data_IF_270747369304
#
_entry.id   IF_270747369304
#
_cell.length_a   1.000
_cell.length_b   1.000
_cell.length_c   1.000
_cell.angle_alpha   90.00
_cell.angle_beta   90.00
_cell.angle_gamma   90.00
#
_symmetry.space_group_name_H-M   'P 1'
#
loop_
_entity.id
_entity.type
_entity.pdbx_description
1 polymer ?
#
# COMPACT_ATOMS: atom_id res chain seq x y z
N UNK A 1 -49.20 110.51 -37.56
CA UNK A 1 -49.33 110.23 -36.26
C UNK A 1 -49.11 108.65 -35.94
N UNK A 2 -48.02 108.89 -35.07
CA UNK A 2 -47.97 107.40 -33.82
C UNK A 2 -48.34 106.40 -34.59
N UNK A 3 -48.37 105.14 -34.17
CA UNK A 3 -47.10 104.41 -33.54
C UNK A 3 -46.87 103.24 -33.61
N UNK A 4 -45.93 102.42 -33.63
CA UNK A 4 -45.48 100.99 -32.98
C UNK A 4 -46.14 100.17 -34.06
N UNK A 5 -45.63 98.88 -34.18
CA UNK A 5 -44.56 98.02 -33.99
C UNK A 5 -44.58 96.27 -33.82
N UNK A 6 -44.39 95.77 -34.25
CA UNK A 6 -43.78 94.68 -33.62
C UNK A 6 -43.36 93.55 -34.78
N UNK A 7 -41.95 93.09 -34.48
CA UNK A 7 -41.51 91.98 -35.02
C UNK A 7 -42.08 90.63 -34.44
N UNK A 8 -42.13 89.87 -35.23
CA UNK A 8 -42.12 88.28 -34.56
C UNK A 8 -40.91 87.86 -35.44
N UNK A 9 -40.04 87.25 -34.60
CA UNK A 9 -39.08 86.35 -35.24
C UNK A 9 -39.39 84.97 -35.19
N UNK A 10 -39.08 84.54 -36.54
CA UNK A 10 -39.16 83.12 -36.03
C UNK A 10 -37.57 82.32 -36.02
N UNK A 11 -37.64 81.54 -35.27
CA UNK A 11 -36.94 80.65 -34.62
C UNK A 11 -36.57 79.34 -35.39
N UNK A 12 -35.88 79.49 -35.75
CA UNK A 12 -35.19 78.05 -36.41
C UNK A 12 -34.67 77.47 -35.48
N UNK A 13 -35.88 76.56 -35.17
CA UNK A 13 -35.34 74.85 -34.18
C UNK A 13 -34.89 74.27 -35.39
N UNK A 14 -33.37 74.70 -34.93
CA UNK A 14 -32.42 73.18 -35.75
C UNK A 14 -32.53 71.97 -34.91
N UNK A 15 -33.41 70.98 -35.75
CA UNK A 15 -32.91 69.61 -34.87
C UNK A 15 -31.49 68.96 -34.75
N UNK A 16 -30.65 68.87 -34.04
CA UNK A 16 -29.81 68.23 -33.41
C UNK A 16 -30.29 66.83 -33.32
N UNK A 17 -29.47 66.41 -34.52
CA UNK A 17 -29.28 64.76 -34.93
C UNK A 17 -28.27 64.50 -34.05
N UNK A 18 -28.86 64.48 -32.82
CA UNK A 18 -27.50 63.01 -32.20
C UNK A 18 -27.11 61.71 -32.68
N UNK A 19 -26.24 61.82 -32.85
CA UNK A 19 -25.70 60.79 -33.98
C UNK A 19 -25.13 59.74 -32.44
N UNK A 20 -25.95 58.32 -32.52
CA UNK A 20 -24.97 57.84 -31.38
C UNK A 20 -23.86 57.22 -31.93
N UNK A 21 -22.79 57.21 -31.76
CA UNK A 21 -21.77 56.68 -32.03
C UNK A 21 -21.38 55.62 -30.93
N UNK A 22 -22.39 54.24 -31.99
CA UNK A 22 -21.58 53.23 -31.41
C UNK A 22 -20.03 52.84 -31.44
N UNK A 23 -19.59 53.32 -30.15
CA UNK A 23 -18.33 53.32 -30.04
C UNK A 23 -18.09 51.60 -29.96
N UNK A 24 -17.21 51.25 -30.87
CA UNK A 24 -16.84 49.86 -31.15
C UNK A 24 -15.86 49.44 -30.41
N UNK A 25 -15.61 48.49 -29.43
CA UNK A 25 -14.69 48.09 -28.84
C UNK A 25 -13.32 48.23 -29.44
N UNK A 26 -12.74 49.11 -28.13
CA UNK A 26 -10.91 49.42 -28.31
C UNK A 26 -10.37 47.94 -28.80
N UNK A 27 -9.25 48.15 -29.78
CA UNK A 27 -8.83 47.15 -30.01
C UNK A 27 -7.91 45.88 -29.03
N UNK A 28 -7.79 46.53 -27.94
CA UNK A 28 -7.77 45.99 -26.43
C UNK A 28 -8.42 45.24 -26.08
N UNK A 29 -9.58 45.49 -25.97
CA UNK A 29 -10.75 45.11 -25.34
C UNK A 29 -11.17 43.37 -26.52
N UNK A 30 -11.49 43.88 -27.35
CA UNK A 30 -11.54 42.94 -27.99
C UNK A 30 -10.55 41.21 -28.54
N UNK A 31 -9.02 41.97 -28.14
CA UNK A 31 -7.58 41.01 -27.77
C UNK A 31 -8.22 40.15 -26.64
N UNK A 32 -8.86 41.15 -25.14
CA UNK A 32 -8.91 40.36 -23.91
C UNK A 32 -10.12 39.02 -23.80
N UNK A 33 -11.51 40.40 -24.87
CA UNK A 33 -12.52 38.94 -24.84
C UNK A 33 -12.00 37.81 -25.51
N UNK A 34 -11.18 37.78 -26.88
CA UNK A 34 -10.42 36.60 -27.74
C UNK A 34 -10.09 35.75 -26.78
N UNK A 35 -8.72 36.60 -26.06
CA UNK A 35 -8.07 35.52 -24.73
C UNK A 35 -8.94 34.59 -23.58
N UNK A 36 -9.73 35.89 -23.29
CA UNK A 36 -11.03 35.22 -22.37
C UNK A 36 -11.52 34.00 -22.88
N UNK A 37 -12.55 34.17 -24.05
CA UNK A 37 -12.86 32.89 -24.85
C UNK A 37 -12.05 31.78 -24.73
N UNK A 38 -10.62 32.33 -25.38
CA UNK A 38 -9.99 30.85 -25.59
C UNK A 38 -9.66 30.24 -24.43
N UNK A 39 -9.23 31.25 -22.87
CA UNK A 39 -8.80 30.47 -21.81
C UNK A 39 -10.50 29.45 -20.74
N UNK A 40 -11.16 30.15 -21.48
CA UNK A 40 -12.70 29.48 -21.36
C UNK A 40 -13.23 28.07 -22.07
N UNK A 41 -12.37 28.16 -23.39
CA UNK A 41 -12.68 26.86 -24.32
C UNK A 41 -11.52 26.04 -23.91
N UNK A 42 -9.95 26.53 -23.43
CA UNK A 42 -8.52 25.50 -23.38
C UNK A 42 -9.80 24.82 -21.73
N UNK A 43 -10.08 26.14 -20.82
CA UNK A 43 -10.37 25.32 -19.64
C UNK A 43 -11.77 24.68 -19.35
N UNK A 44 -12.34 24.79 -20.44
CA UNK A 44 -13.39 24.32 -20.67
C UNK A 44 -13.75 22.41 -21.50
N UNK A 45 -12.31 22.35 -22.08
CA UNK A 45 -12.47 21.47 -22.54
C UNK A 45 -10.92 20.52 -21.68
N UNK A 46 -10.01 21.02 -21.15
CA UNK A 46 -9.35 20.77 -20.38
C UNK A 46 -10.29 20.20 -18.71
N UNK A 47 -11.54 20.99 -18.54
CA UNK A 47 -12.34 20.52 -17.24
C UNK A 47 -13.27 19.07 -17.66
N UNK A 48 -13.49 18.95 -19.28
CA UNK A 48 -14.12 18.13 -19.99
C UNK A 48 -13.50 16.59 -19.59
N UNK A 49 -12.58 16.88 -20.34
CA UNK A 49 -11.11 15.89 -20.49
C UNK A 49 -11.02 14.92 -19.04
N UNK A 50 -10.60 16.18 -18.14
CA UNK A 50 -10.60 15.85 -16.48
C UNK A 50 -12.00 14.75 -16.16
N UNK A 51 -12.72 15.60 -16.20
CA UNK A 51 -13.82 14.70 -16.01
C UNK A 51 -14.41 13.67 -16.73
N UNK A 52 -13.86 13.01 -17.83
CA UNK A 52 -14.15 11.96 -18.66
C UNK A 52 -13.06 11.03 -17.79
N UNK A 53 -12.29 11.55 -17.72
CA UNK A 53 -10.79 10.61 -17.26
C UNK A 53 -10.59 10.28 -15.57
N UNK A 54 -11.20 11.12 -14.78
CA UNK A 54 -11.58 10.72 -13.23
C UNK A 54 -13.17 9.77 -12.70
N UNK A 55 -12.35 8.87 -12.73
CA UNK A 55 -13.51 7.89 -13.04
C UNK A 55 -13.04 6.53 -11.66
N UNK A 56 -13.69 5.84 -11.06
CA UNK A 56 -13.03 4.78 -10.40
C UNK A 56 -12.62 3.66 -11.41
N UNK A 57 -11.89 2.85 -10.63
CA UNK A 57 -11.55 1.56 -11.29
C UNK A 57 -12.72 0.79 -11.67
N UNK A 58 -12.56 0.35 -13.05
CA UNK A 58 -13.24 -1.05 -13.63
C UNK A 58 -12.36 -1.85 -13.47
N UNK A 59 -12.73 -3.19 -12.78
CA UNK A 59 -12.11 -4.28 -12.96
C UNK A 59 -12.82 -4.96 -14.30
N UNK A 60 -11.91 -4.69 -15.02
CA UNK A 60 -11.82 -5.66 -16.57
C UNK A 60 -12.52 -7.17 -15.89
N UNK A 61 -13.74 -7.71 -16.86
CA UNK A 61 -13.45 -8.96 -16.62
C UNK A 61 -11.99 -9.86 -16.92
N UNK A 62 -11.90 -10.66 -16.16
CA UNK A 62 -10.94 -11.71 -16.22
C UNK A 62 -10.25 -12.37 -17.31
N UNK A 63 -9.75 -12.50 -18.22
CA UNK A 63 -9.58 -12.87 -19.41
C UNK A 63 -10.05 -14.49 -19.16
N UNK A 64 -10.85 -14.92 -19.70
CA UNK A 64 -11.34 -16.27 -19.80
C UNK A 64 -9.88 -17.45 -19.47
N UNK A 65 -9.42 -17.54 -18.35
CA UNK A 65 -8.05 -18.36 -18.22
C UNK A 65 -9.06 -19.71 -18.62
N UNK A 66 -7.92 -20.46 -19.16
CA UNK A 66 -8.51 -21.66 -19.93
C UNK A 66 -7.89 -22.39 -18.98
N UNK A 67 -7.19 -22.43 -18.27
CA UNK A 67 -7.21 -23.11 -17.45
C UNK A 67 -8.04 -22.62 -15.44
N UNK A 68 -8.40 -23.19 -14.36
CA UNK A 68 -9.07 -22.95 -13.76
C UNK A 68 -8.00 -22.25 -12.55
N UNK A 69 -8.05 -21.57 -11.67
CA UNK A 69 -7.02 -20.85 -11.14
C UNK A 69 -6.85 -21.65 -9.83
N UNK A 70 -5.64 -21.79 -8.57
CA UNK A 70 -5.87 -23.04 -7.85
C UNK A 70 -6.61 -22.52 -6.75
N UNK A 71 -7.00 -23.25 -5.96
CA UNK A 71 -7.90 -23.48 -4.97
C UNK A 71 -7.52 -21.75 -3.95
N UNK A 72 -6.16 -21.56 -3.56
CA UNK A 72 -5.27 -20.99 -3.40
C UNK A 72 -5.35 -19.63 -3.46
N UNK A 73 -6.03 -19.19 -5.13
CA UNK A 73 -5.86 -18.06 -5.59
C UNK A 73 -7.54 -18.07 -5.96
N UNK A 74 -8.34 -18.58 -5.38
CA UNK A 74 -10.10 -18.89 -6.31
C UNK A 74 -11.25 -17.92 -4.89
N UNK A 75 -11.61 -16.66 -4.88
CA UNK A 75 -11.92 -16.10 -3.74
C UNK A 75 -13.63 -16.76 -3.82
N UNK A 76 -13.67 -16.99 -2.80
CA UNK A 76 -14.70 -17.89 -1.99
C UNK A 76 -15.84 -16.79 -1.52
N UNK A 77 -16.43 -16.30 -2.84
CA UNK A 77 -17.89 -15.48 -2.50
C UNK A 77 -18.74 -15.55 -1.30
N UNK A 78 -19.36 -14.96 -0.43
CA UNK A 78 -20.55 -15.02 0.19
C UNK A 78 -21.67 -15.07 -1.25
N UNK A 79 -22.52 -16.05 -0.59
CA UNK A 79 -23.84 -16.19 -1.33
C UNK A 79 -25.40 -15.57 -1.08
N UNK A 80 -26.05 -15.27 -1.97
CA UNK A 80 -27.43 -14.50 -1.65
C UNK A 80 -28.52 -16.11 -1.93
N UNK A 81 -29.35 -15.96 -1.81
CA UNK A 81 -31.02 -16.50 -2.07
C UNK A 81 -31.78 -15.52 -2.74
N UNK A 82 -31.61 -15.47 -4.16
CA UNK A 82 -32.69 -14.76 -5.21
C UNK A 82 -33.98 -15.81 -5.72
N UNK A 83 -34.98 -14.78 -5.61
CA UNK A 83 -36.34 -15.61 -6.39
C UNK A 83 -36.01 -15.76 -8.15
N UNK A 84 -35.96 -17.02 -8.32
CA UNK A 84 -35.70 -17.52 -9.30
C UNK A 84 -37.50 -18.25 -10.28
N UNK A 85 -37.49 -18.46 -11.29
CA UNK A 85 -38.27 -19.32 -11.72
C UNK A 85 -38.18 -20.35 -12.87
N UNK A 86 -38.26 -21.88 -12.30
CA UNK A 86 -37.85 -22.61 -12.89
C UNK A 86 -39.19 -23.19 -13.50
N UNK A 87 -39.11 -23.43 -14.85
CA UNK A 87 -40.24 -24.02 -15.84
C UNK A 87 -39.73 -25.41 -16.27
N UNK A 88 -40.93 -26.26 -15.95
CA UNK A 88 -40.75 -27.74 -15.85
C UNK A 88 -40.45 -28.05 -17.38
N UNK A 89 -39.83 -28.41 -17.66
CA UNK A 89 -39.72 -28.93 -19.40
C UNK A 89 -40.84 -29.86 -20.16
N UNK A 90 -41.42 -30.40 -19.45
CA UNK A 90 -42.30 -31.80 -19.41
C UNK A 90 -43.74 -31.69 -19.63
N UNK A 91 -44.22 -30.40 -18.49
CA UNK A 91 -45.59 -29.55 -17.91
C UNK A 91 -45.42 -28.76 -18.17
N UNK A 92 -44.59 -27.43 -18.83
CA UNK A 92 -44.70 -26.25 -18.72
C UNK A 92 -45.07 -25.28 -17.47
N UNK A 93 -45.37 -25.74 -16.08
CA UNK A 93 -45.18 -25.11 -15.02
C UNK A 93 -44.51 -24.27 -14.44
N UNK A 94 -44.51 -22.89 -14.25
CA UNK A 94 -43.23 -22.07 -13.51
C UNK A 94 -43.39 -22.46 -12.32
N UNK A 95 -42.48 -23.07 -11.44
CA UNK A 95 -42.41 -22.56 -9.69
C UNK A 95 -41.57 -21.54 -9.31
N UNK A 96 -41.91 -21.13 -8.47
CA UNK A 96 -41.00 -19.50 -7.77
C UNK A 96 -40.16 -20.89 -6.89
N UNK A 97 -38.54 -20.64 -7.02
CA UNK A 97 -37.14 -21.57 -6.73
C UNK A 97 -36.61 -20.35 -5.88
N UNK A 98 -36.05 -20.77 -4.76
CA UNK A 98 -34.80 -19.79 -4.45
C UNK A 98 -33.53 -20.15 -5.15
N UNK A 99 -32.73 -19.54 -5.68
CA UNK A 99 -31.72 -19.98 -6.51
C UNK A 99 -30.74 -19.16 -5.73
N UNK A 100 -29.25 -19.92 -5.40
CA UNK A 100 -28.10 -19.83 -4.83
C UNK A 100 -27.39 -18.49 -5.45
N UNK A 101 -26.91 -17.46 -5.42
CA UNK A 101 -25.79 -16.83 -6.38
C UNK A 101 -24.79 -15.90 -5.48
N UNK A 102 -23.65 -15.52 -6.63
CA UNK A 102 -22.85 -15.10 -5.45
C UNK A 102 -23.15 -13.36 -5.72
N UNK A 103 -22.84 -13.01 -4.04
CA UNK A 103 -23.06 -11.98 -3.58
C UNK A 103 -22.54 -10.72 -4.28
N UNK A 104 -23.50 -9.58 -4.72
CA UNK A 104 -22.39 -8.49 -5.56
C UNK A 104 -21.61 -7.65 -5.05
N UNK A 105 -20.89 -7.15 -5.59
CA UNK A 105 -20.05 -5.89 -5.26
C UNK A 105 -20.88 -4.81 -4.72
N UNK A 106 -20.62 -4.11 -3.40
CA UNK A 106 -21.47 -2.64 -3.72
C UNK A 106 -20.55 -1.67 -4.03
N UNK A 107 -21.67 -0.80 -5.05
CA UNK A 107 -21.04 0.52 -5.89
C UNK A 107 -20.51 1.39 -4.54
N UNK A 108 -19.39 2.32 -4.94
CA UNK A 108 -18.94 3.07 -4.09
C UNK A 108 -18.31 2.78 -3.03
N UNK A 109 -17.76 1.32 -2.96
CA UNK A 109 -16.54 0.02 -2.06
C UNK A 109 -15.32 -0.11 -2.74
N UNK A 110 -14.70 0.58 -2.05
CA UNK A 110 -12.92 -0.25 -3.05
C UNK A 110 -12.19 -0.75 -2.20
N UNK A 111 -11.23 -1.79 -2.04
CA UNK A 111 -10.13 -2.34 -1.21
C UNK A 111 -9.16 -2.37 -2.09
N UNK A 112 -7.95 -1.59 -1.81
CA UNK A 112 -6.72 -1.72 -2.39
C UNK A 112 -5.86 -1.85 -1.75
N UNK A 113 -5.11 -3.01 -2.57
CA UNK A 113 -3.43 -3.28 -1.95
C UNK A 113 -2.61 -2.50 -1.87
N UNK A 114 -2.10 -1.96 -1.09
CA UNK A 114 -0.59 -1.04 -0.74
C UNK A 114 0.35 -1.81 -0.79
N UNK A 115 1.51 -2.34 -0.88
CA UNK A 115 2.83 -3.00 -0.95
C UNK A 115 4.01 -2.53 -0.52
N UNK A 116 5.16 -2.54 -0.18
CA UNK A 116 6.36 -1.79 0.21
C UNK A 116 7.42 -3.48 -0.10
N UNK A 117 8.21 -2.90 -1.01
CA UNK A 117 9.43 -4.11 -0.99
C UNK A 117 10.53 -3.74 -0.17
N UNK A 118 11.55 -4.84 0.50
CA UNK A 118 12.65 -4.52 0.88
C UNK A 118 13.37 -3.75 0.07
N UNK A 119 14.98 -3.81 0.60
CA UNK A 119 15.75 -3.32 -0.03
C UNK A 119 16.30 -3.68 -1.25
N UNK A 120 16.25 -5.04 -1.43
CA UNK A 120 16.80 -5.89 -2.85
C UNK A 120 15.27 -6.21 -3.66
N UNK A 121 13.99 -5.54 -3.42
CA UNK A 121 12.90 -5.63 -3.81
C UNK A 121 12.52 -6.77 -4.37
N UNK A 122 13.14 -7.91 -3.58
CA UNK A 122 12.82 -9.21 -3.78
C UNK A 122 11.45 -9.46 -3.46
N UNK A 123 11.12 -8.86 -1.56
CA UNK A 123 9.63 -9.57 -1.13
C UNK A 123 9.28 -8.43 -0.41
N UNK A 124 7.65 -8.35 -0.02
CA UNK A 124 6.73 -7.32 0.12
C UNK A 124 7.28 -7.43 1.51
N UNK A 125 8.12 -6.25 2.82
CA UNK A 125 7.88 -6.43 3.83
C UNK A 125 6.93 -5.74 4.38
N UNK A 126 5.99 -4.96 3.58
CA UNK A 126 4.98 -4.36 4.19
C UNK A 126 3.62 -4.43 3.01
N UNK A 127 2.33 -5.00 4.02
CA UNK A 127 1.31 -5.56 2.77
C UNK A 127 0.05 -4.95 3.44
N UNK A 128 -0.67 -3.70 2.99
CA UNK A 128 -1.50 -3.29 3.78
C UNK A 128 -2.73 -3.53 2.70
N UNK A 129 -4.05 -3.42 3.59
CA UNK A 129 -5.48 -3.10 2.40
C UNK A 129 -5.84 -2.03 3.20
N UNK A 130 -6.07 -1.35 1.87
CA UNK A 130 -6.80 0.22 2.16
C UNK A 130 -8.18 0.05 1.79
N UNK A 131 -9.21 0.32 3.20
CA UNK A 131 -10.58 0.80 2.60
C UNK A 131 -11.22 2.34 2.18
N UNK A 132 -11.78 1.93 0.96
CA UNK A 132 -12.41 3.19 1.25
C UNK A 132 -14.06 2.89 0.79
N UNK A 133 -14.89 3.63 1.95
CA UNK A 133 -16.62 3.76 1.46
C UNK A 133 -16.94 5.10 1.01
N UNK A 134 -17.25 5.29 -0.26
CA UNK A 134 -17.43 6.79 -0.81
C UNK A 134 -18.66 7.17 -0.10
N UNK A 135 -19.82 6.04 0.17
CA UNK A 135 -20.94 6.79 0.88
C UNK A 135 -20.93 7.21 1.80
N UNK A 136 -20.38 6.24 2.89
CA UNK A 136 -20.15 7.21 4.28
C UNK A 136 -19.28 7.84 4.67
N UNK A 137 -18.16 8.06 3.92
CA UNK A 137 -16.84 8.35 3.83
C UNK A 137 -15.80 7.97 4.97
N UNK A 138 -15.77 6.48 4.58
CA UNK A 138 -15.20 5.69 5.87
C UNK A 138 -13.71 5.94 5.06
N UNK A 139 -12.91 5.17 6.05
CA UNK A 139 -11.51 4.95 5.51
C UNK A 139 -10.96 4.05 6.25
N UNK A 140 -10.25 2.65 5.87
CA UNK A 140 -9.65 2.02 6.92
C UNK A 140 -8.22 1.34 6.67
N UNK A 141 -7.47 1.56 7.14
CA UNK A 141 -6.37 0.25 6.76
C UNK A 141 -6.04 -1.03 7.74
N UNK A 142 -5.68 -2.20 7.06
CA UNK A 142 -5.63 -3.40 6.98
C UNK A 142 -4.02 -3.74 6.98
N UNK A 143 -3.44 -4.67 8.06
CA UNK A 143 -2.49 -4.85 7.82
C UNK A 143 -2.21 -6.47 7.73
N UNK A 144 -1.19 -6.88 6.91
CA UNK A 144 -1.25 -8.45 6.97
C UNK A 144 -0.16 -8.45 7.31
N UNK A 145 0.25 -9.34 8.14
CA UNK A 145 2.00 -9.49 8.93
C UNK A 145 2.45 -10.53 7.42
N UNK A 146 3.89 -9.75 6.89
CA UNK A 146 4.62 -10.47 5.96
C UNK A 146 4.37 -12.06 6.17
N UNK A 147 5.07 -12.39 7.48
CA UNK A 147 5.34 -13.76 7.93
C UNK A 147 4.40 -14.78 7.70
N UNK A 148 3.21 -14.26 7.32
CA UNK A 148 1.62 -15.14 7.24
C UNK A 148 1.85 -15.97 6.76
N UNK A 149 1.40 -17.50 7.08
CA UNK A 149 1.69 -18.83 6.56
C UNK A 149 0.62 -19.00 5.57
N UNK A 150 0.76 -19.22 4.25
CA UNK A 150 0.12 -19.49 2.97
C UNK A 150 0.09 -20.97 2.61
N UNK A 151 -0.42 -21.43 1.95
CA UNK A 151 -0.39 -22.55 0.96
C UNK A 151 0.58 -22.33 -0.51
N UNK A 152 1.39 -23.02 -0.66
CA UNK A 152 2.23 -23.19 -1.80
C UNK A 152 1.21 -24.28 -2.78
N UNK A 153 1.88 -23.69 -4.34
CA UNK A 153 1.57 -24.75 -5.48
C UNK A 153 1.89 -25.97 -5.15
N UNK A 154 2.73 -26.67 -4.30
CA UNK A 154 3.27 -27.98 -3.83
C UNK A 154 2.75 -28.34 -2.88
N UNK A 155 1.62 -28.32 -1.83
CA UNK A 155 1.02 -28.57 -1.19
C UNK A 155 1.96 -28.17 0.31
N UNK A 156 2.96 -27.33 -0.08
CA UNK A 156 3.84 -26.70 1.41
C UNK A 156 3.00 -25.54 2.10
N UNK A 157 3.87 -24.97 3.16
CA UNK A 157 3.65 -23.82 3.43
C UNK A 157 5.23 -22.57 2.97
N UNK A 158 4.46 -21.51 2.58
CA UNK A 158 5.34 -20.58 2.18
C UNK A 158 5.33 -19.07 2.79
N UNK A 159 5.49 -18.25 2.73
CA UNK A 159 5.52 -16.89 3.68
C UNK A 159 4.90 -16.21 2.52
N UNK A 160 3.67 -15.12 2.74
CA UNK A 160 3.00 -14.38 2.16
C UNK A 160 3.96 -13.33 1.70
N UNK A 161 5.07 -12.45 1.91
CA UNK A 161 5.75 -12.18 1.38
C UNK A 161 6.47 -12.25 -0.19
N UNK A 162 6.46 -13.84 0.07
CA UNK A 162 7.47 -14.21 -0.90
C UNK A 162 6.36 -14.91 -2.34
N UNK A 163 5.38 -14.75 -2.09
CA UNK A 163 4.70 -14.65 -3.24
C UNK A 163 4.81 -13.94 -4.29
N UNK A 164 5.14 -12.29 -3.64
CA UNK A 164 5.50 -11.45 -4.68
C UNK A 164 7.21 -11.78 -5.69
N UNK A 165 7.57 -12.44 -5.12
CA UNK A 165 8.95 -12.93 -5.68
C UNK A 165 9.52 -12.18 -7.13
N UNK A 166 10.00 -11.15 -6.51
CA UNK A 166 10.01 -9.71 -7.45
C UNK A 166 9.34 -9.67 -9.06
N UNK A 167 8.35 -10.24 -9.40
CA UNK A 167 7.78 -10.22 -10.73
C UNK A 167 7.27 -8.80 -10.70
N UNK A 168 7.50 -7.85 -10.35
CA UNK A 168 6.76 -6.40 -10.52
C UNK A 168 5.35 -6.44 -10.84
N UNK A 169 4.58 -6.07 -11.95
CA UNK A 169 3.41 -6.75 -12.45
C UNK A 169 3.18 -7.62 -12.20
N UNK A 170 3.31 -8.76 -12.71
CA UNK A 170 2.83 -10.76 -12.34
C UNK A 170 3.05 -10.74 -11.39
N UNK A 171 4.36 -9.96 -10.44
CA UNK A 171 3.98 -10.58 -8.99
C UNK A 171 3.16 -10.10 -7.79
N UNK A 172 2.89 -8.60 -8.31
CA UNK A 172 1.61 -7.98 -7.33
C UNK A 172 0.20 -8.58 -8.06
N UNK A 173 -0.01 -9.17 -8.93
CA UNK A 173 -1.07 -9.88 -9.49
C UNK A 173 -1.46 -11.18 -8.95
N UNK A 174 -0.04 -12.17 -8.69
CA UNK A 174 0.04 -13.19 -7.78
C UNK A 174 -0.63 -12.65 -6.59
N UNK A 175 0.26 -11.64 -5.52
CA UNK A 175 0.09 -11.41 -4.09
C UNK A 175 -1.65 -11.03 -4.26
N UNK A 176 -1.87 -10.34 -5.11
CA UNK A 176 -3.42 -9.50 -4.66
C UNK A 176 -4.37 -10.67 -5.06
N UNK A 177 -4.45 -11.94 -5.72
CA UNK A 177 -5.16 -13.03 -5.83
C UNK A 177 -5.30 -13.71 -4.59
N UNK A 178 -3.75 -13.84 -4.06
CA UNK A 178 -3.60 -14.51 -2.92
C UNK A 178 -4.41 -13.90 -1.59
N UNK A 179 -4.07 -12.57 -1.48
CA UNK A 179 -4.70 -11.82 -0.88
C UNK A 179 -6.16 -11.82 -0.53
N UNK A 180 -6.50 -11.63 -1.94
CA UNK A 180 -8.16 -11.54 -2.57
C UNK A 180 -8.54 -12.78 -2.06
N UNK A 181 -8.22 -14.13 -1.94
CA UNK A 181 -8.48 -15.80 -1.55
C UNK A 181 -8.11 -15.27 0.13
N UNK A 182 -7.49 -15.02 0.55
CA UNK A 182 -7.21 -14.93 1.98
C UNK A 182 -8.09 -14.49 2.65
N UNK A 183 -8.72 -13.10 2.25
CA UNK A 183 -9.78 -12.36 2.67
C UNK A 183 -11.19 -12.95 2.12
N UNK A 184 -11.37 -13.09 1.30
CA UNK A 184 -12.42 -13.94 0.95
C UNK A 184 -13.51 -12.41 0.11
N UNK A 185 -12.52 -11.70 -0.49
CA UNK A 185 -13.08 -10.87 -0.92
C UNK A 185 -12.01 -10.10 -2.14
N UNK A 186 -12.37 -9.43 -3.74
CA UNK A 186 -11.85 -9.10 -4.50
C UNK A 186 -10.86 -7.74 -4.43
N UNK A 187 -9.72 -7.75 -4.70
CA UNK A 187 -9.24 -6.16 -4.81
C UNK A 187 -9.49 -5.68 -5.23
N UNK A 188 -9.40 -4.30 -5.46
CA UNK A 188 -10.20 -3.39 -6.75
C UNK A 188 -8.83 -2.43 -7.30
N UNK A 189 -7.65 -2.85 -7.03
CA UNK A 189 -6.61 -2.47 -7.52
C UNK A 189 -5.23 -2.69 -6.52
N UNK A 190 -4.08 -2.51 -7.06
CA UNK A 190 -2.92 -2.32 -6.27
C UNK A 190 -1.37 -1.19 -6.39
N UNK A 191 -1.13 -0.79 -5.34
CA UNK A 191 -0.03 -0.48 -5.43
C UNK A 191 1.26 -0.97 -4.69
N UNK A 192 2.12 -0.76 -5.60
CA UNK A 192 3.83 -1.01 -5.16
C UNK A 192 4.71 -0.23 -4.93
N UNK A 193 4.87 0.14 -3.69
CA UNK A 193 5.91 1.30 -3.56
C UNK A 193 7.31 0.73 -2.88
N UNK A 194 8.63 1.66 -3.79
CA UNK A 194 9.57 1.07 -3.29
C UNK A 194 10.12 1.81 -2.31
N UNK A 195 11.05 1.86 -1.77
CA UNK A 195 11.70 2.86 -0.21
C UNK A 195 11.89 3.56 -1.16
N UNK A 196 12.32 4.23 -2.52
CA UNK A 196 12.78 5.76 -2.55
C UNK A 196 11.63 6.25 -3.31
N UNK A 197 10.65 5.85 -3.45
CA UNK A 197 9.34 6.91 -3.65
C UNK A 197 8.34 7.49 -2.42
N UNK A 198 8.86 6.50 -1.19
CA UNK A 198 8.40 6.56 -0.10
C UNK A 198 9.33 7.78 0.71
N UNK A 199 10.63 8.09 0.36
CA UNK A 199 11.73 9.05 0.86
C UNK A 199 11.13 10.15 0.49
N UNK A 200 10.63 10.13 -1.36
CA UNK A 200 10.57 11.33 -2.24
C UNK A 200 9.62 11.55 -2.20
N UNK A 201 8.45 11.06 -1.75
CA UNK A 201 7.15 11.91 -1.25
C UNK A 201 6.81 12.11 0.32
N UNK A 202 7.49 11.84 1.20
CA UNK A 202 7.76 12.04 2.24
C UNK A 202 8.68 14.02 2.34
N UNK A 203 9.78 13.96 1.67
CA UNK A 203 10.43 14.87 1.59
C UNK A 203 9.43 16.08 0.43
N UNK A 204 8.73 15.97 -0.59
CA UNK A 204 8.06 16.63 -1.41
C UNK A 204 6.96 17.10 -0.69
N UNK A 205 6.28 16.25 0.58
CA UNK A 205 5.24 16.95 1.28
C UNK A 205 5.87 17.68 2.71
N UNK A 206 7.27 18.06 2.57
CA UNK A 206 8.05 18.98 3.45
C UNK A 206 8.21 18.24 5.13
N UNK A 207 7.69 16.68 5.00
CA UNK A 207 8.46 16.43 6.01
C UNK A 207 7.12 15.93 6.73
N UNK A 208 6.87 14.76 7.86
CA UNK A 208 5.63 14.57 8.37
C UNK A 208 6.18 14.73 9.46
N UNK A 209 4.73 15.37 10.77
CA UNK A 209 5.12 15.13 11.98
C UNK A 209 4.31 14.37 12.75
N UNK A 210 5.36 13.20 13.30
CA UNK A 210 4.41 12.16 14.16
C UNK A 210 5.17 11.99 15.48
N UNK A 211 4.41 11.08 16.11
CA UNK A 211 4.48 11.11 17.67
C UNK A 211 5.86 9.39 17.51
N UNK A 212 6.87 10.05 17.66
CA UNK A 212 7.36 8.74 18.20
C UNK A 212 7.65 8.29 19.18
N UNK A 213 7.39 6.48 19.32
CA UNK A 213 7.23 6.19 20.69
C UNK A 213 7.88 6.08 21.47
N UNK A 214 9.22 6.11 21.43
CA UNK A 214 10.39 5.50 22.14
C UNK A 214 11.44 6.37 21.44
N UNK A 215 12.70 6.38 22.45
CA UNK A 215 14.30 6.45 21.71
C UNK A 215 14.29 5.26 20.61
N UNK A 216 15.40 4.82 19.59
CA UNK A 216 15.09 4.79 18.60
C UNK A 216 16.57 4.82 18.27
N UNK A 217 17.60 4.02 18.35
CA UNK A 217 19.15 3.81 17.83
C UNK A 217 19.03 2.34 17.03
N UNK A 218 19.56 2.66 15.97
CA UNK A 218 20.03 1.33 14.92
C UNK A 218 20.90 1.62 13.75
N UNK A 219 21.94 0.60 13.98
CA UNK A 219 23.17 1.42 12.69
C UNK A 219 23.32 -0.07 11.75
N UNK A 220 23.29 -0.28 10.41
CA UNK A 220 23.46 -1.33 9.65
C UNK A 220 24.56 -0.57 8.50
N UNK A 221 25.53 -0.48 8.44
CA UNK A 221 26.12 0.05 7.30
C UNK A 221 26.17 -0.87 6.41
N UNK A 222 26.30 -1.93 6.18
CA UNK A 222 25.48 -3.09 4.96
C UNK A 222 24.28 -2.55 4.12
N UNK A 223 23.47 -1.63 4.69
CA UNK A 223 22.24 -1.49 4.64
C UNK A 223 22.33 -0.12 4.17
N UNK A 224 23.54 0.42 4.45
CA UNK A 224 23.77 2.33 4.59
C UNK A 224 21.94 2.74 5.75
N UNK A 225 21.95 2.35 6.40
CA UNK A 225 20.40 2.26 6.76
C UNK A 225 21.08 2.97 8.74
N UNK A 226 21.06 4.44 9.28
CA UNK A 226 21.31 4.88 10.48
C UNK A 226 19.76 5.03 10.89
N UNK A 227 19.24 4.78 12.22
CA UNK A 227 18.20 5.60 13.07
C UNK A 227 18.82 6.04 13.69
N UNK A 228 18.68 7.35 14.13
CA UNK A 228 18.36 7.69 15.60
C UNK A 228 17.51 8.96 15.24
N UNK A 229 16.47 8.49 15.91
CA UNK A 229 15.46 9.44 16.79
C UNK A 229 14.92 9.40 18.16
N UNK A 230 14.28 10.31 18.45
CA UNK A 230 14.10 10.78 19.75
C UNK A 230 12.75 10.47 20.06
N UNK A 231 12.12 10.21 21.24
CA UNK A 231 10.97 9.60 21.92
C UNK A 231 10.03 11.24 21.78
N UNK A 232 8.98 10.99 21.48
CA UNK A 232 8.24 12.47 21.11
C UNK A 232 7.34 13.00 19.78
N UNK A 233 6.81 13.96 19.77
CA UNK A 233 6.50 14.46 18.59
C UNK A 233 7.58 15.23 18.03
N UNK A 234 7.70 14.69 16.53
CA UNK A 234 8.89 15.77 15.95
C UNK A 234 8.44 15.02 14.21
N UNK A 235 9.15 16.52 13.52
CA UNK A 235 8.52 16.36 12.08
C UNK A 235 10.06 15.61 11.26
N UNK A 236 9.79 14.40 10.44
CA UNK A 236 10.63 13.37 9.98
C UNK A 236 10.79 14.16 8.52
N UNK A 237 11.96 14.27 7.90
CA UNK A 237 11.72 13.52 6.41
C UNK A 237 12.03 12.55 6.16
N UNK A 238 12.26 12.30 5.09
CA UNK A 238 11.91 11.18 4.04
C UNK A 238 12.93 9.70 4.68
N UNK A 239 13.90 10.61 4.89
CA UNK A 239 15.27 9.39 5.37
C UNK A 239 14.20 9.17 7.05
N UNK A 240 14.71 9.57 7.66
CA UNK A 240 14.01 9.58 9.07
C UNK A 240 12.36 8.99 9.50
N UNK A 241 11.94 9.01 8.60
CA UNK A 241 10.41 8.55 8.36
C UNK A 241 11.08 6.78 7.91
N UNK A 242 11.56 6.95 7.00
CA UNK A 242 11.98 5.32 6.49
C UNK A 242 12.95 5.24 7.82
N UNK A 243 13.21 5.28 8.25
CA UNK A 243 14.37 4.70 9.91
C UNK A 243 12.99 4.55 10.48
N UNK A 244 12.00 5.41 11.01
CA UNK A 244 10.43 4.88 11.81
C UNK A 244 9.91 3.75 11.28
N UNK A 245 9.51 3.16 10.60
CA UNK A 245 8.93 2.47 9.48
C UNK A 245 9.88 1.02 9.35
N UNK A 246 11.10 1.17 9.27
CA UNK A 246 11.98 -0.23 9.07
C UNK A 246 12.30 -0.24 10.48
N UNK A 247 12.21 0.29 11.86
CA UNK A 247 12.69 0.12 13.30
C UNK A 247 12.24 -1.00 13.96
N UNK A 248 12.74 -2.13 14.55
CA UNK A 248 12.13 -3.01 15.39
C UNK A 248 12.77 -3.58 16.54
N UNK A 249 14.10 -2.95 16.43
CA UNK A 249 14.64 -3.41 17.88
C UNK A 249 13.91 -2.39 19.04
N UNK A 250 13.62 -3.41 20.30
CA UNK A 250 13.26 -2.86 21.30
C UNK A 250 11.64 -2.94 21.42
N UNK A 251 11.03 -3.36 20.47
CA UNK A 251 9.54 -3.10 20.60
C UNK A 251 8.95 -4.62 21.24
N UNK A 252 8.64 -4.93 22.22
CA UNK A 252 7.78 -6.09 22.91
C UNK A 252 7.57 -7.06 22.10
N UNK A 253 6.59 -6.21 21.37
CA UNK A 253 6.08 -7.56 20.10
C UNK A 253 6.53 -7.10 18.41
N UNK A 254 7.65 -6.56 19.14
CA UNK A 254 8.80 -6.41 17.50
C UNK A 254 8.39 -5.72 16.46
N UNK A 255 7.48 -7.19 15.50
CA UNK A 255 6.26 -6.99 14.19
C UNK A 255 4.86 -6.29 13.97
N UNK A 256 4.35 -6.40 15.34
CA UNK A 256 3.40 -5.94 15.63
C UNK A 256 3.37 -4.22 15.78
N UNK A 257 3.70 -4.04 16.91
CA UNK A 257 4.21 -2.60 16.82
C UNK A 257 4.50 -1.54 16.15
N UNK A 258 5.89 -2.22 15.10
CA UNK A 258 6.67 -1.63 14.00
C UNK A 258 5.09 -1.31 12.85
N UNK A 259 4.31 -2.14 12.88
CA UNK A 259 2.69 -2.31 11.90
C UNK A 259 1.48 -1.38 12.17
N UNK A 260 1.70 -0.97 13.85
CA UNK A 260 0.83 -0.09 14.17
C UNK A 260 1.92 1.55 14.33
N UNK A 261 3.18 1.42 14.28
CA UNK A 261 3.84 2.37 13.79
C UNK A 261 3.95 3.13 11.95
N UNK A 262 3.68 2.18 11.58
CA UNK A 262 3.63 2.14 10.19
C UNK A 262 2.20 2.50 9.89
N UNK A 263 0.87 1.82 10.61
CA UNK A 263 -0.26 2.85 10.32
C UNK A 263 -0.42 4.06 10.21
N UNK A 264 -0.11 4.18 11.57
CA UNK A 264 -0.15 6.15 12.34
C UNK A 264 0.82 6.78 11.34
N UNK A 265 2.63 6.50 10.80
CA UNK A 265 2.85 7.07 9.74
C UNK A 265 2.20 7.29 8.74
N UNK A 266 1.54 5.87 8.09
CA UNK A 266 0.59 6.32 7.08
C UNK A 266 -0.17 6.73 6.71
N UNK A 267 -1.46 7.63 7.80
CA UNK A 267 -2.55 8.37 8.43
C UNK A 267 -1.80 9.64 8.47
N UNK A 268 -0.34 9.80 8.81
CA UNK A 268 -0.27 11.00 9.37
C UNK A 268 0.30 11.78 8.06
N UNK A 269 0.77 10.94 7.38
CA UNK A 269 1.29 11.11 5.50
C UNK A 269 0.15 11.23 4.48
N UNK A 270 -0.81 10.67 5.00
CA UNK A 270 -2.02 10.99 3.86
C UNK A 270 -2.64 12.12 4.29
N UNK A 271 -2.96 12.58 5.24
CA UNK A 271 -3.35 14.03 5.77
C UNK A 271 -2.49 14.83 5.43
N UNK A 272 -1.25 14.81 5.12
CA UNK A 272 -0.08 15.80 4.57
C UNK A 272 0.11 16.40 3.05
N UNK A 273 -0.50 15.10 2.73
CA UNK A 273 -0.26 15.28 0.93
C UNK A 273 -1.76 15.67 0.27
N UNK A 274 -3.03 15.52 1.34
CA UNK A 274 -4.43 16.18 0.76
C UNK A 274 -4.28 17.47 1.55
N UNK A 275 -3.48 17.84 2.07
CA UNK A 275 -3.26 19.26 2.35
C UNK A 275 -2.98 20.19 1.39
N UNK A 276 -4.29 21.29 1.11
CA UNK A 276 -4.40 22.16 0.01
C UNK A 276 -3.11 22.92 -0.24
N UNK A 277 -1.72 23.12 0.78
CA UNK A 277 -0.58 23.26 0.61
C UNK A 277 0.28 22.53 -0.68
N UNK A 278 -0.14 21.12 -0.24
CA UNK A 278 0.55 20.40 -1.13
C UNK A 278 -0.06 19.87 -2.72
N UNK A 279 -1.86 19.89 -3.20
CA UNK A 279 -2.22 19.70 -3.83
C UNK A 279 -2.05 21.23 -5.03
N UNK A 280 -1.06 21.55 -5.22
CA UNK A 280 -0.53 22.82 -5.78
C UNK A 280 -0.43 21.97 -7.23
N UNK A 281 -0.77 22.42 -8.12
CA UNK A 281 -0.17 21.83 -9.88
C UNK A 281 1.27 21.67 -10.02
N UNK A 282 1.86 22.64 -9.47
CA UNK A 282 3.64 22.19 -9.55
C UNK A 282 3.86 20.64 -8.56
N UNK A 283 3.14 20.74 -7.27
CA UNK A 283 3.73 19.21 -6.21
C UNK A 283 2.93 18.48 -6.86
N UNK A 284 1.99 18.61 -8.10
CA UNK A 284 0.72 17.57 -8.80
C UNK A 284 1.55 16.70 -9.94
N UNK A 285 2.61 17.44 -9.94
CA UNK A 285 3.59 17.03 -11.53
C UNK A 285 4.50 16.35 -10.86
N UNK A 286 4.83 16.87 -10.02
CA UNK A 286 6.36 16.21 -9.23
C UNK A 286 5.98 15.07 -8.57
N UNK A 287 4.36 14.60 -7.92
CA UNK A 287 4.14 13.73 -7.49
C UNK A 287 3.69 12.52 -8.92
N UNK A 288 3.96 13.47 -9.50
CA UNK A 288 3.18 12.21 -11.26
C UNK A 288 4.76 11.51 -11.61
N UNK A 289 5.72 12.27 -11.25
CA UNK A 289 7.23 12.41 -12.10
C UNK A 289 7.95 10.94 -10.76
N UNK A 290 7.46 10.99 -9.56
CA UNK A 290 7.59 10.25 -8.84
C UNK A 290 6.78 8.84 -8.51
N UNK A 291 5.76 9.18 -8.87
CA UNK A 291 5.12 7.67 -9.38
C UNK A 291 5.43 6.78 -10.48
N UNK A 292 5.54 7.48 -11.59
CA UNK A 292 5.89 6.81 -13.06
C UNK A 292 7.14 6.09 -12.98
N UNK A 293 7.84 7.03 -11.85
CA UNK A 293 9.32 5.99 -11.82
C UNK A 293 9.62 5.05 -11.00
N UNK A 294 8.51 5.15 -9.67
CA UNK A 294 9.05 4.37 -8.56
C UNK A 294 7.41 3.41 -7.95
N UNK A 295 6.49 3.38 -8.54
CA UNK A 295 5.22 2.65 -8.19
C UNK A 295 4.84 2.01 -9.81
N UNK A 296 4.60 0.66 -8.88
CA UNK A 296 3.84 -0.61 -9.99
C UNK A 296 2.49 -0.78 -9.48
N UNK A 297 1.87 0.04 -10.48
CA UNK A 297 0.18 -0.13 -10.11
C UNK A 297 -0.60 -0.68 -11.78
N UNK A 298 -1.60 -1.16 -11.47
CA UNK A 298 -2.81 -1.09 -12.35
C UNK A 298 -3.75 -0.16 -12.42
N UNK A 299 -3.84 0.59 -11.81
CA UNK A 299 -4.20 2.14 -11.02
C UNK A 299 -4.18 2.90 -12.20
N UNK A 300 -5.29 3.38 -13.22
CA UNK A 300 -4.43 4.98 -14.39
C UNK A 300 -4.53 6.04 -13.27
N UNK A 301 -4.09 6.91 -14.00
CA UNK A 301 -4.10 8.47 -13.46
C UNK A 301 -5.21 8.86 -12.89
N UNK A 302 -6.40 8.47 -13.62
CA UNK A 302 -7.93 8.91 -13.49
C UNK A 302 -8.58 8.20 -12.37
N UNK A 303 -8.06 7.31 -11.76
CA UNK A 303 -8.52 6.21 -10.62
C UNK A 303 -7.99 7.21 -9.89
N UNK A 304 -6.61 7.32 -9.74
CA UNK A 304 -5.80 7.97 -8.55
C UNK A 304 -6.00 9.10 -8.01
N UNK A 305 -6.67 10.07 -9.26
CA UNK A 305 -7.44 11.42 -8.96
C UNK A 305 -9.35 11.32 -8.74
N UNK A 306 -9.44 10.29 -8.95
CA UNK A 306 -10.57 10.25 -8.32
C UNK A 306 -10.49 9.53 -6.59
N UNK A 307 -9.86 8.80 -6.35
CA UNK A 307 -9.65 8.29 -4.98
C UNK A 307 -9.16 9.44 -3.98
N UNK A 308 -8.25 10.41 -5.15
CA UNK A 308 -7.93 11.73 -4.13
C UNK A 308 -8.69 12.34 -3.38
N UNK A 309 -10.02 12.57 -4.61
CA UNK A 309 -10.81 13.60 -4.41
C UNK A 309 -11.90 12.60 -3.34
N UNK A 310 -12.49 11.54 -3.47
CA UNK A 310 -12.69 11.02 -2.01
C UNK A 310 -12.24 10.97 -1.05
N UNK A 311 -11.05 10.78 -0.91
CA UNK A 311 -10.57 10.96 0.57
C UNK A 311 -10.73 12.25 1.03
N UNK A 312 -10.42 13.30 0.00
CA UNK A 312 -10.58 14.79 0.54
C UNK A 312 -11.68 14.95 1.56
N UNK A 313 -12.98 14.45 1.56
CA UNK A 313 -14.11 14.11 1.96
C UNK A 313 -14.40 13.56 3.33
N UNK A 314 -12.81 12.52 3.67
CA UNK A 314 -13.01 11.67 4.71
C UNK A 314 -12.29 12.13 5.74
N UNK A 315 -12.56 11.61 7.15
CA UNK A 315 -12.08 11.98 8.26
C UNK A 315 -11.10 10.96 8.91
N UNK A 316 -9.75 11.68 8.13
CA UNK A 316 -8.42 10.63 8.86
C UNK A 316 -8.15 10.90 10.20
N UNK A 317 -8.97 10.94 10.81
CA UNK A 317 -8.92 11.10 12.29
C UNK A 317 -9.64 9.76 12.87
N UNK A 318 -11.27 9.76 12.04
CA UNK A 318 -11.89 8.52 12.52
C UNK A 318 -11.50 7.27 11.70
N UNK A 319 -10.09 7.59 11.15
CA UNK A 319 -9.81 6.05 10.44
C UNK A 319 -9.33 4.84 11.44
N UNK A 320 -9.64 4.03 10.98
CA UNK A 320 -9.57 2.47 11.85
C UNK A 320 -8.49 1.93 11.16
N UNK A 321 -7.69 1.45 11.84
CA UNK A 321 -6.27 0.50 11.66
C UNK A 321 -6.62 -0.55 12.31
N UNK A 322 -6.41 -1.66 11.42
CA UNK A 322 -6.77 -3.27 11.85
C UNK A 322 -4.95 -3.71 11.54
N UNK A 323 -4.65 -4.81 12.61
CA UNK A 323 -3.91 -6.11 12.16
C UNK A 323 -4.32 -7.32 12.27
N UNK A 324 -4.18 -8.30 11.78
CA UNK A 324 -5.18 -9.65 11.10
C UNK A 324 -4.35 -10.20 12.45
N UNK A 325 -5.10 -10.82 13.59
CA UNK A 325 -4.27 -11.89 14.77
C UNK A 325 -3.94 -13.09 14.02
N UNK A 326 -3.28 -13.58 14.40
CA UNK A 326 -2.47 -14.89 14.42
C UNK A 326 -1.67 -15.96 15.22
N UNK A 327 -0.66 -16.14 15.52
CA UNK A 327 0.26 -17.42 16.27
C UNK A 327 1.36 -17.25 15.89
N UNK A 328 2.27 -17.29 16.44
CA UNK A 328 3.84 -17.22 16.09
C UNK A 328 3.86 -18.84 15.73
N UNK A 329 4.48 -19.32 14.51
CA UNK A 329 4.90 -20.73 14.82
C UNK A 329 5.90 -21.24 13.75
N UNK A 330 6.88 -22.09 14.77
CA UNK A 330 8.42 -22.48 13.88
C UNK A 330 7.66 -23.73 13.64
N UNK A 331 7.64 -23.57 12.03
CA UNK A 331 7.12 -25.51 11.10
C UNK A 331 8.51 -25.49 10.44
N UNK A 332 9.31 -26.77 11.08
CA UNK A 332 10.33 -27.49 10.06
C UNK A 332 11.76 -26.48 10.36
N UNK A 333 11.58 -25.48 11.48
CA UNK A 333 13.02 -24.27 11.16
C UNK A 333 12.66 -23.10 10.60
N UNK A 334 11.47 -23.03 9.93
CA UNK A 334 11.32 -21.75 9.35
C UNK A 334 9.61 -21.15 10.39
N UNK A 335 10.02 -19.79 10.59
CA UNK A 335 9.18 -19.16 11.57
C UNK A 335 8.50 -18.39 10.29
N UNK A 336 7.37 -18.92 11.11
CA UNK A 336 5.42 -18.21 10.37
C UNK A 336 4.60 -17.51 11.21
N UNK A 337 3.60 -17.40 10.67
CA UNK A 337 2.74 -16.46 11.58
C UNK A 337 0.98 -16.78 11.01
N UNK A 338 0.60 -18.10 11.18
CA UNK A 338 -0.88 -18.59 10.58
C UNK A 338 -1.62 -17.46 11.01
N UNK A 339 -2.83 -17.18 10.97
CA UNK A 339 -3.86 -16.75 11.13
C UNK A 339 -4.97 -17.07 11.59
N UNK A 340 -5.71 -16.42 12.58
CA UNK A 340 -6.95 -16.42 13.08
C UNK A 340 -8.04 -16.46 11.85
N UNK A 341 -8.53 -17.63 11.33
CA UNK A 341 -10.14 -17.05 10.40
C UNK A 341 -11.21 -16.47 10.81
N UNK A 342 -11.24 -16.36 12.23
CA UNK A 342 -12.11 -15.83 12.82
C UNK A 342 -11.33 -14.24 13.41
N UNK A 343 -10.53 -13.65 13.34
CA UNK A 343 -10.04 -12.62 13.15
C UNK A 343 -9.90 -11.80 11.91
N UNK A 344 -9.68 -12.25 10.75
CA UNK A 344 -10.14 -12.12 9.31
C UNK A 344 -11.65 -12.05 9.07
N UNK A 345 -12.55 -12.77 9.48
CA UNK A 345 -14.04 -12.19 9.02
C UNK A 345 -14.40 -11.22 10.25
N UNK A 346 -14.27 -11.24 11.62
CA UNK A 346 -14.45 -9.62 12.16
C UNK A 346 -14.14 -8.37 11.23
N UNK A 347 -12.79 -8.45 11.39
CA UNK A 347 -11.91 -7.24 10.87
C UNK A 347 -12.85 -6.98 9.30
N UNK A 348 -13.30 -8.36 8.07
CA UNK A 348 -13.61 -7.92 6.93
C UNK A 348 -14.65 -6.90 7.46
N UNK A 349 -15.93 -7.72 7.87
CA UNK A 349 -17.45 -7.56 8.43
C UNK A 349 -17.28 -6.21 8.98
N UNK A 350 -16.45 -5.97 9.78
CA UNK A 350 -16.08 -4.61 10.28
C UNK A 350 -16.01 -3.39 9.57
N UNK A 351 -15.32 -3.53 8.45
CA UNK A 351 -14.65 -2.34 7.44
C UNK A 351 -14.02 -2.56 6.52
N UNK A 352 -14.18 -3.75 6.10
CA UNK A 352 -13.89 -4.08 4.66
C UNK A 352 -14.57 -4.79 3.95
N UNK A 353 -15.81 -5.14 4.22
CA UNK A 353 -16.91 -6.14 3.59
C UNK A 353 -17.68 -5.01 2.37
N UNK A 354 -16.97 -5.58 1.20
CA UNK A 354 -17.74 -5.09 -0.16
C UNK A 354 -19.05 -5.62 -0.93
N UNK A 355 -19.74 -6.30 0.29
CA UNK A 355 -21.06 -6.90 0.21
C UNK A 355 -21.71 -6.82 1.01
N UNK A 356 -22.86 -6.93 0.62
CA UNK A 356 -24.25 -6.47 1.61
C UNK A 356 -24.99 -7.84 2.45
N UNK A 357 -23.75 -9.06 2.53
CA UNK A 357 -23.92 -9.83 3.33
C UNK A 357 -22.55 -10.76 3.87
N UNK A 358 -22.39 -10.55 5.51
CA UNK A 358 -21.53 -10.63 5.99
C UNK A 358 -20.46 -11.91 5.52
N UNK A 359 -19.18 -11.99 5.51
CA UNK A 359 -18.68 -12.98 5.67
C UNK A 359 -18.38 -13.97 6.31
N UNK A 360 -18.45 -15.52 6.46
CA UNK A 360 -18.29 -16.54 7.30
C UNK A 360 -16.75 -17.01 7.10
N UNK A 361 -16.19 -17.65 8.15
CA UNK A 361 -15.16 -18.51 8.01
C UNK A 361 -14.80 -19.52 6.65
N UNK A 362 -15.93 -19.75 6.19
CA UNK A 362 -15.97 -20.77 5.22
C UNK A 362 -15.79 -19.68 3.60
N UNK A 363 -15.66 -18.49 3.89
CA UNK A 363 -15.27 -17.56 2.57
C UNK A 363 -13.85 -17.38 2.52
N UNK A 364 -12.96 -17.27 3.25
CA UNK A 364 -12.01 -17.44 4.18
C UNK A 364 -10.66 -18.36 3.54
N UNK A 365 -9.59 -17.87 2.99
CA UNK A 365 -8.80 -19.01 2.87
C UNK A 365 -7.58 -18.87 3.58
N UNK A 366 -7.62 -19.71 4.48
CA UNK A 366 -6.46 -19.52 5.62
C UNK A 366 -6.29 -20.35 5.99
N UNK A 367 -4.51 -20.76 5.81
CA UNK A 367 -3.70 -21.51 7.01
C UNK A 367 -4.25 -21.35 8.63
N UNK A 368 -4.98 -21.96 9.18
CA UNK A 368 -4.77 -21.50 10.87
C UNK A 368 -3.84 -22.47 11.75
N UNK A 369 -3.52 -21.70 12.81
CA UNK A 369 -2.48 -22.59 13.63
C UNK A 369 -2.43 -23.74 13.71
N UNK A 370 -3.50 -24.52 13.75
CA UNK A 370 -4.42 -25.90 13.57
C UNK A 370 -3.82 -26.48 12.18
N UNK A 371 -4.19 -25.76 11.36
CA UNK A 371 -3.08 -26.53 10.28
C UNK A 371 -2.22 -26.38 9.61
N UNK A 372 -1.14 -25.07 10.44
CA UNK A 372 0.10 -25.11 9.79
C UNK A 372 0.70 -26.37 11.39
N UNK A 373 0.45 -26.33 12.04
CA UNK A 373 0.81 -27.77 12.74
C UNK A 373 1.03 -28.85 11.82
N UNK A 374 0.49 -29.32 11.20
CA UNK A 374 0.49 -30.62 10.69
C UNK A 374 1.11 -30.88 9.66
N UNK A 375 1.86 -29.57 9.26
CA UNK A 375 2.82 -29.66 8.45
C UNK A 375 4.45 -29.92 8.87
N UNK A 376 4.48 -30.00 10.91
CA UNK A 376 5.75 -30.48 11.46
C UNK A 376 6.09 -31.11 11.26
N UNK A 377 7.52 -31.80 10.75
CA UNK A 377 7.55 -33.50 10.90
C UNK A 377 7.88 -33.84 12.35
N UNK A 378 7.58 -34.98 12.63
CA UNK A 378 7.96 -35.43 13.66
C UNK A 378 9.37 -35.51 13.93
N UNK A 379 9.50 -34.84 15.42
CA UNK A 379 10.99 -35.20 15.58
C UNK A 379 11.63 -36.62 15.27
N UNK A 380 12.70 -36.08 14.47
CA UNK A 380 13.78 -37.70 14.44
C UNK A 380 13.95 -38.24 15.97
N UNK A 381 13.47 -39.13 16.01
CA UNK A 381 13.88 -39.87 17.60
C UNK A 381 15.58 -39.44 17.89
N UNK A 382 15.87 -39.12 18.99
CA UNK A 382 17.03 -38.76 19.36
C UNK A 382 17.72 -40.09 19.32
N UNK A 383 18.94 -40.02 18.50
CA UNK A 383 19.84 -41.45 18.78
C UNK A 383 19.87 -41.83 19.98
N UNK A 384 19.95 -42.93 20.79
CA UNK A 384 20.56 -42.78 21.88
C UNK A 384 21.93 -41.97 21.83
N UNK A 385 22.30 -41.35 22.67
CA UNK A 385 23.54 -40.85 22.84
C UNK A 385 24.84 -42.19 22.87
N UNK A 386 25.30 -42.17 22.09
CA UNK A 386 26.51 -43.60 22.12
C UNK A 386 27.00 -43.59 23.68
N UNK A 387 27.02 -44.26 24.22
CA UNK A 387 27.45 -44.63 25.58
C UNK A 387 29.58 -43.74 25.52
N UNK A 388 29.65 -42.99 26.29
CA UNK A 388 30.48 -42.16 26.39
C UNK A 388 31.16 -43.60 26.66
N UNK A 389 32.61 -43.75 26.15
CA UNK A 389 33.52 -44.37 26.74
C UNK A 389 33.96 -44.31 27.81
N UNK A 390 34.39 -44.92 29.26
CA UNK A 390 34.76 -45.03 30.04
C UNK A 390 36.21 -44.74 29.90
N UNK A 391 36.86 -43.63 30.24
CA UNK A 391 37.95 -43.27 30.43
C UNK A 391 39.08 -44.07 30.65
N UNK A 392 39.84 -44.67 30.00
CA UNK A 392 41.12 -45.64 30.35
C UNK A 392 41.74 -45.16 31.27
N UNK A 393 41.62 -45.73 32.60
CA UNK A 393 42.02 -45.05 33.77
C UNK A 393 43.75 -45.35 33.89
N UNK A 394 44.20 -44.22 34.33
CA UNK A 394 45.77 -43.95 34.65
C UNK A 394 46.23 -45.34 34.83
N UNK A 395 47.76 -45.45 34.68
CA UNK A 395 48.14 -46.51 34.83
C UNK A 395 49.31 -45.74 35.86
N UNK A 396 49.21 -46.45 37.03
CA UNK A 396 49.95 -46.00 37.89
C UNK A 396 51.48 -46.48 38.16
N UNK A 397 52.62 -46.62 37.58
CA UNK A 397 53.82 -46.88 37.45
C UNK A 397 54.79 -46.75 36.84
N UNK A 398 55.80 -45.74 36.87
CA UNK A 398 57.13 -45.42 36.38
C UNK A 398 58.02 -45.03 37.07
N UNK A 399 58.47 -44.54 38.10
CA UNK A 399 59.49 -43.93 38.47
C UNK A 399 60.64 -43.77 37.95
N UNK A 400 60.74 -42.33 37.93
CA UNK A 400 62.45 -41.96 37.76
C UNK A 400 63.27 -41.91 36.60
N UNK A 401 63.65 -41.08 35.85
CA UNK A 401 65.26 -40.97 35.28
C UNK A 401 64.74 -39.28 35.09
N UNK A 402 66.56 -38.85 35.68
CA UNK A 402 66.86 -37.36 36.32
C UNK A 402 67.23 -36.53 34.87
N UNK A 403 67.19 -35.19 35.07
CA UNK A 403 68.18 -34.11 34.57
C UNK A 403 68.70 -34.22 33.47
N UNK A 404 68.86 -33.48 32.80
CA UNK A 404 69.72 -32.34 32.29
C UNK A 404 69.47 -31.01 31.56
N UNK A 405 69.83 -30.04 31.86
CA UNK A 405 69.16 -28.81 31.77
C UNK A 405 70.42 -28.28 30.62
N UNK A 406 70.21 -27.11 29.39
CA UNK A 406 70.82 -26.30 28.90
C UNK A 406 70.64 -25.93 27.82
N UNK A 407 70.59 -24.29 27.53
CA UNK A 407 70.89 -23.83 26.45
C UNK A 407 70.20 -24.11 25.15
N UNK A 408 69.55 -23.11 24.63
CA UNK A 408 69.73 -21.18 24.45
C UNK A 408 69.41 -20.93 22.82
N UNK A 409 68.98 -19.90 23.05
CA UNK A 409 68.65 -19.03 22.05
C UNK A 409 67.71 -18.88 20.79
N UNK A 410 66.67 -17.93 20.95
CA UNK A 410 66.29 -17.47 19.55
C UNK A 410 67.17 -17.25 18.41
N UNK A 411 66.72 -17.11 17.22
CA UNK A 411 67.18 -15.49 16.68
C UNK A 411 65.55 -15.29 15.97
N UNK A 412 65.64 -14.06 15.97
CA UNK A 412 64.87 -13.41 15.47
C UNK A 412 64.18 -13.02 13.85
N UNK A 413 63.21 -12.82 13.14
CA UNK A 413 62.66 -12.78 11.83
C UNK A 413 63.60 -11.90 11.42
N UNK A 414 63.74 -11.74 10.02
CA UNK A 414 63.81 -10.51 9.23
C UNK A 414 62.55 -10.28 8.26
N UNK A 415 62.40 -8.44 8.31
CA UNK A 415 61.24 -7.90 7.51
C UNK A 415 61.40 -8.06 6.22
N UNK A 416 60.53 -8.07 5.10
CA UNK A 416 59.83 -8.12 3.91
C UNK A 416 60.63 -6.50 3.69
N UNK A 417 61.09 -6.10 1.92
CA UNK A 417 61.32 -5.28 1.49
C UNK A 417 59.94 -5.05 0.39
N UNK A 418 59.53 -3.19 0.36
CA UNK A 418 58.63 -3.07 -0.24
C UNK A 418 59.27 -3.09 -1.57
N UNK A 419 58.25 -3.13 -2.19
CA UNK A 419 57.99 -2.58 -4.46
C UNK A 419 57.26 -1.79 -4.49
N UNK A 420 58.70 -0.82 -5.48
CA UNK A 420 58.02 0.83 -6.03
C UNK A 420 57.16 0.30 -7.48
N UNK A 421 56.17 1.43 -7.23
CA UNK A 421 56.18 1.71 -8.58
C UNK A 421 56.45 1.49 -10.36
N UNK A 422 55.37 1.68 -10.75
CA UNK A 422 55.22 2.49 -12.20
C UNK A 422 54.90 1.48 -12.91
N UNK A 423 54.07 2.07 -14.54
CA UNK A 423 53.94 3.41 -14.65
C UNK A 423 52.21 3.49 -14.96
#
# INVERSE_FOLDING_TARGET
MKLFGNRKGAEHIAARKTEKKTGGLKRWQRVTIIVAAIVLVLGGTALAVYKVNVKPPVKQPEPVETEPLPEEETVKKPTVYVPATEVDEETGEETEVETEVPASHRAGVYNILIAGTDGDGYRTDTIIVAHLDENTHEVALMSVPRDTAVMNGNGGLMKINSVYANGKEEGMERLERRLSSLLGFEMDGYVLVNLDAFVKVVDLVGGVTVNVPQDMYYSDPSQNLLIDLKAGEQKLDGKQAMGLVRFRKGYASQDIQRTQVQQEFLKALAKQCLSLENLTAAKLKEYAEIFEENVVTDLSVGNMLYFAQQLMKCDFDAMKTYTIEGEGAMINGVSYYPLYASSIVKIVNESFNPYDVDLTVANVNVVTPEVARTFQKPAEPEQPAEPEQPDETEDPENPGNPENPDETQTPETPETPENPENP
#
